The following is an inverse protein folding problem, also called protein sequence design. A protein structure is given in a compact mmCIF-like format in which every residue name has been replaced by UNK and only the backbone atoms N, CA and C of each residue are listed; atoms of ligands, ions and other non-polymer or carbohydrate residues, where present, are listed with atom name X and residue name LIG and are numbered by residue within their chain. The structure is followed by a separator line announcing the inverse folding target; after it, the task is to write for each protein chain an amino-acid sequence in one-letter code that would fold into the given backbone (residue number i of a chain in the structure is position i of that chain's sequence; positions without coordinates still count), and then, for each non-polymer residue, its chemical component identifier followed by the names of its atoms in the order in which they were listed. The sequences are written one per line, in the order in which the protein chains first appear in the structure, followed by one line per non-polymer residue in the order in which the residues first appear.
data_IF_595657968934
#
_entry.id   IF_595657968934
#
_cell.length_a   1.000
_cell.length_b   1.000
_cell.length_c   1.000
_cell.angle_alpha   90.00
_cell.angle_beta   90.00
_cell.angle_gamma   90.00
#
_symmetry.space_group_name_H-M   'P 1'
#
loop_
_entity.id
_entity.type
_entity.pdbx_description
1 polymer ?
#
# COMPACT_ATOMS: atom_id res chain seq x y z
N UNK A 1 -3.58 11.77 5.45
CA UNK A 1 -2.31 10.47 6.24
C UNK A 1 -0.92 11.08 5.95
N UNK A 2 0.17 10.80 6.92
CA UNK A 2 1.58 11.00 6.55
C UNK A 2 2.06 9.18 6.46
N UNK A 3 2.47 9.36 5.12
CA UNK A 3 2.60 8.11 4.47
C UNK A 3 4.49 8.23 3.59
N UNK A 4 5.00 7.42 4.17
CA UNK A 4 6.83 7.28 3.85
C UNK A 4 6.67 6.04 2.80
N UNK A 5 7.28 6.25 2.07
CA UNK A 5 7.51 4.75 1.40
C UNK A 5 9.34 4.29 1.46
N UNK A 6 9.07 3.18 0.98
CA UNK A 6 10.34 2.65 0.67
C UNK A 6 11.17 2.81 -0.94
N UNK A 7 12.39 3.42 -0.93
CA UNK A 7 12.59 3.97 -1.68
C UNK A 7 13.24 2.93 -2.61
N UNK A 8 13.00 2.69 -3.71
CA UNK A 8 13.87 1.81 -4.96
C UNK A 8 15.23 2.55 -5.31
N UNK A 9 16.68 1.82 -4.60
CA UNK A 9 17.59 2.32 -4.90
C UNK A 9 18.24 2.67 -5.87
N UNK A 10 17.51 1.58 -7.08
CA UNK A 10 17.80 1.78 -8.60
C UNK A 10 17.21 2.93 -8.73
N UNK A 11 15.93 3.27 -8.61
CA UNK A 11 15.36 4.32 -9.61
C UNK A 11 15.42 6.02 -8.90
N UNK A 12 15.83 5.56 -7.24
CA UNK A 12 15.27 6.43 -6.35
C UNK A 12 13.73 7.09 -5.91
N UNK A 13 13.12 6.33 -6.66
CA UNK A 13 11.43 6.56 -6.58
C UNK A 13 11.10 5.84 -5.50
N UNK A 14 9.77 5.97 -4.82
CA UNK A 14 8.62 5.12 -4.50
C UNK A 14 8.82 3.58 -5.23
N UNK A 15 9.17 2.66 -4.61
CA UNK A 15 8.91 0.87 -5.03
C UNK A 15 7.58 0.69 -5.49
N UNK A 16 6.44 1.34 -4.83
CA UNK A 16 5.03 1.24 -5.54
C UNK A 16 5.40 1.53 -7.06
N UNK A 17 5.69 2.50 -7.78
CA UNK A 17 5.74 2.80 -9.08
C UNK A 17 5.76 1.83 -9.85
N UNK A 18 6.99 1.16 -9.34
CA UNK A 18 7.30 -0.08 -10.33
C UNK A 18 5.68 -1.24 -10.09
N UNK A 19 4.85 -0.89 -9.59
CA UNK A 19 3.47 -2.03 -9.73
C UNK A 19 2.64 -1.13 -10.22
N UNK A 20 3.03 -0.26 -11.25
CA UNK A 20 2.07 0.81 -11.23
C UNK A 20 0.46 1.39 -10.50
N UNK A 21 0.76 1.58 -9.53
CA UNK A 21 0.36 2.13 -8.43
C UNK A 21 0.94 3.54 -7.99
N UNK A 22 -0.10 4.60 -7.95
CA UNK A 22 0.06 5.71 -7.54
C UNK A 22 0.07 6.26 -5.66
N UNK A 23 0.79 7.11 -5.23
CA UNK A 23 0.54 7.48 -3.83
C UNK A 23 -1.05 7.55 -3.61
N UNK A 24 -1.53 8.11 -4.51
CA UNK A 24 -3.06 8.60 -4.01
C UNK A 24 -4.05 7.47 -3.45
N UNK A 25 -3.43 6.88 -4.63
CA UNK A 25 -4.69 5.15 -4.34
C UNK A 25 -3.94 4.09 -3.40
N UNK A 26 -2.85 4.22 -2.62
CA UNK A 26 -2.52 4.09 -1.14
C UNK A 26 -2.82 4.67 -0.06
N UNK A 27 -3.25 5.98 -0.05
CA UNK A 27 -3.67 6.98 0.69
C UNK A 27 -5.12 6.43 0.85
N UNK A 28 -5.78 6.16 -0.61
CA UNK A 28 -7.02 5.71 -0.63
C UNK A 28 -7.41 4.55 0.72
N UNK A 29 -6.83 3.55 0.03
CA UNK A 29 -7.08 1.72 0.74
C UNK A 29 -6.30 2.08 1.87
N UNK A 30 -5.63 2.87 2.59
CA UNK A 30 -5.39 3.01 3.98
C UNK A 30 -6.00 3.79 4.63
N UNK A 31 -7.18 4.78 4.52
CA UNK A 31 -7.66 5.94 4.45
C UNK A 31 -9.04 4.52 4.76
N UNK A 32 -9.12 3.98 4.37
CA UNK A 32 -10.50 3.25 4.30
C UNK A 32 -10.70 1.60 3.84
N UNK A 33 -9.94 0.96 4.49
CA UNK A 33 -9.43 -0.53 4.17
C UNK A 33 -11.03 -1.45 4.51
N UNK A 34 -10.80 -2.33 3.22
CA UNK A 34 -11.58 -3.38 3.39
C UNK A 34 -11.43 -4.12 3.99
N UNK A 35 -10.21 -4.62 4.08
CA UNK A 35 -9.75 -5.81 5.62
C UNK A 35 -8.01 -5.00 5.41
N UNK A 36 -7.68 -5.01 6.90
CA UNK A 36 -6.80 -4.60 7.47
C UNK A 36 -5.94 -5.97 8.65
N UNK A 37 -5.23 -6.86 8.42
CA UNK A 37 -4.73 -8.01 9.20
C UNK A 37 -2.81 -7.80 9.16
N UNK A 38 -2.73 -8.55 10.41
CA UNK A 38 -1.26 -8.73 10.83
C UNK A 38 -0.46 -9.63 9.37
N UNK A 39 0.17 -8.97 9.26
CA UNK A 39 1.61 -9.57 7.85
C UNK A 39 2.51 -10.08 9.00
N UNK A 40 3.97 -10.32 8.51
CA UNK A 40 4.84 -11.05 9.23
C UNK A 40 5.81 -9.43 9.24
N UNK A 41 6.70 -10.26 10.58
CA UNK A 41 7.75 -8.86 10.63
C UNK A 41 7.29 -7.30 11.52
N UNK A 42 6.26 -7.71 11.99
CA UNK A 42 5.21 -6.31 12.59
C UNK A 42 4.55 -5.84 11.61
N UNK A 43 4.66 -6.14 9.81
CA UNK A 43 3.72 -5.70 8.65
C UNK A 43 2.39 -5.77 9.19
N UNK A 44 1.65 -5.00 8.65
CA UNK A 44 0.17 -5.49 8.16
C UNK A 44 0.06 -5.16 6.85
N UNK A 45 -1.11 -5.89 6.35
CA UNK A 45 -1.24 -6.12 5.20
C UNK A 45 -3.12 -5.53 5.19
N UNK A 46 -3.26 -4.26 4.25
CA UNK A 46 -4.77 -3.93 3.82
C UNK A 46 -4.94 -3.69 2.51
N UNK A 47 -6.30 -4.28 2.20
CA UNK A 47 -6.78 -4.22 0.94
C UNK A 47 -7.60 -3.73 0.71
N UNK A 48 -8.15 -2.69 -0.16
CA UNK A 48 -9.15 -1.70 -0.42
C UNK A 48 -9.31 -1.77 -2.18
N UNK A 49 -10.80 -1.08 -2.21
CA UNK A 49 -10.67 -1.04 -3.74
C UNK A 49 -10.66 0.97 -3.29
N UNK A 50 -10.21 1.31 -4.57
CA UNK A 50 -9.36 2.98 -5.33
C UNK A 50 -11.05 3.02 -5.56
N UNK A 51 -10.77 4.62 -5.85
CA UNK A 51 -12.12 5.57 -6.41
C UNK A 51 -12.48 5.15 -7.68
N UNK A 52 -10.91 4.85 -8.93
CA UNK A 52 -11.06 3.89 -10.53
C UNK A 52 -11.32 2.68 -10.18
N UNK A 53 -11.58 1.99 -9.78
CA UNK A 53 -12.09 0.60 -9.38
C UNK A 53 -11.21 -0.54 -9.24
N UNK A 54 -9.72 -0.46 -8.76
CA UNK A 54 -8.97 -1.34 -9.02
C UNK A 54 -8.97 -1.43 -7.39
N UNK A 55 -8.11 -2.78 -7.07
CA UNK A 55 -8.39 -4.07 -5.87
C UNK A 55 -6.61 -3.48 -5.24
N UNK A 56 -6.46 -2.65 -4.40
CA UNK A 56 -4.73 -3.15 -4.12
C UNK A 56 -4.58 -3.69 -2.84
N UNK A 57 -3.27 -4.35 -2.97
CA UNK A 57 -2.97 -4.84 -1.55
C UNK A 57 -1.58 -3.92 -0.81
N UNK A 58 -2.20 -3.06 0.01
CA UNK A 58 -0.87 -2.60 0.25
C UNK A 58 -0.06 -3.11 1.69
N UNK A 59 1.01 -3.30 1.50
CA UNK A 59 1.91 -3.77 3.05
C UNK A 59 3.05 -2.81 3.44
N UNK A 60 2.17 -2.52 4.72
CA UNK A 60 3.17 -1.63 5.77
C UNK A 60 3.61 -1.50 6.64
N UNK A 61 4.33 -1.01 7.53
CA UNK A 61 4.16 -0.65 9.04
C UNK A 61 3.79 0.41 9.48
N UNK A 62 2.68 0.30 10.49
CA UNK A 62 2.15 1.64 11.01
C UNK A 62 3.31 2.13 12.22
N UNK A 63 3.32 3.31 11.71
CA UNK A 63 4.46 4.47 12.21
C UNK A 63 3.55 4.26 13.94
N UNK A 64 4.46 4.60 15.28
CA UNK A 64 3.74 4.99 16.26
C UNK A 64 3.40 6.11 16.22
N UNK A 65 3.59 7.32 15.65
CA UNK A 65 2.79 8.46 15.28
C UNK A 65 1.18 8.37 14.63
N UNK A 66 0.36 9.15 15.17
CA UNK A 66 -0.78 8.45 14.75
C UNK A 66 -0.86 8.81 13.44
N UNK A 67 -1.90 8.45 12.83
CA UNK A 67 -1.98 9.25 11.49
C UNK A 67 -0.67 8.68 10.10
N UNK A 68 0.15 7.96 11.09
CA UNK A 68 1.29 7.68 9.90
C UNK A 68 1.61 6.42 9.51
N UNK A 69 2.61 5.92 8.18
CA UNK A 69 2.62 4.74 7.96
C UNK A 69 3.99 4.65 7.09
N UNK A 70 4.29 3.30 7.28
CA UNK A 70 5.79 3.01 6.45
C UNK A 70 5.52 2.46 5.32
N UNK A 71 5.29 2.39 3.88
CA UNK A 71 4.69 1.79 2.76
C UNK A 71 6.19 0.89 2.29
N UNK A 72 5.57 -0.30 2.55
CA UNK A 72 7.03 -1.00 1.89
C UNK A 72 7.04 -1.67 0.53
N UNK A 73 5.58 -1.98 0.11
CA UNK A 73 5.07 -1.96 -1.44
C UNK A 73 3.68 -2.34 -1.23
N UNK A 74 3.00 -1.78 -2.54
CA UNK A 74 1.62 -2.30 -2.96
C UNK A 74 1.57 -2.23 -4.59
N UNK A 75 0.45 -3.51 -4.69
CA UNK A 75 0.28 -3.65 -6.36
C UNK A 75 -1.11 -4.08 -5.98
N UNK A 76 -1.80 -3.87 -7.68
CA UNK A 76 -3.41 -4.54 -7.65
C UNK A 76 -3.21 -6.09 -7.96
N UNK A 77 -4.48 -6.35 -6.87
CA UNK A 77 -4.92 -7.88 -7.08
C UNK A 77 -5.58 -7.89 -8.35
N UNK A 78 -5.34 -8.66 -9.41
CA UNK A 78 -5.72 -9.24 -10.61
C UNK A 78 -6.34 -10.40 -10.26
N UNK A 79 -7.38 -10.84 -10.65
CA UNK A 79 -7.76 -11.92 -10.70
C UNK A 79 -7.13 -12.93 -12.15
N UNK A 80 -6.94 -14.22 -11.58
CA UNK A 80 -6.84 -15.45 -12.41
C UNK A 80 -7.66 -15.57 -13.22
N UNK A 81 -7.32 -15.37 -15.12
CA UNK A 81 -8.73 -15.21 -16.22
C UNK A 81 -9.01 -17.13 -15.80
N UNK A 82 -10.64 -16.64 -15.91
CA UNK A 82 -11.23 -18.21 -15.56
C UNK A 82 -10.65 -19.21 -16.53
#
# INVERSE_FOLDING_TARGET
MNIRYYIDPETGLPHIYGHDVEETEVEEVLSSPGEDRPGREGSRVAIGKTSDGRYLRVIYIPDPEPNSAFVITAYELRGKPL
#
